data_IF_153242786950
#
_entry.id   IF_153242786950
#
_cell.length_a   1.000
_cell.length_b   1.000
_cell.length_c   1.000
_cell.angle_alpha   90.00
_cell.angle_beta   90.00
_cell.angle_gamma   90.00
#
_symmetry.space_group_name_H-M   'P 1'
#
loop_
_entity.id
_entity.type
_entity.pdbx_description
1 polymer ?
#
# COMPACT_ATOMS: atom_id res chain seq x y z
N UNK A 1 -10.33 1.94 9.62
CA UNK A 1 -10.10 2.49 8.29
C UNK A 1 -11.00 2.32 7.49
N UNK A 2 -11.47 2.50 6.29
CA UNK A 2 -12.20 1.98 5.11
C UNK A 2 -11.73 0.67 4.28
N UNK A 3 -12.73 -0.09 4.11
CA UNK A 3 -12.98 -1.33 2.95
C UNK A 3 -13.99 -0.85 1.83
N UNK A 4 -13.64 -1.03 1.07
CA UNK A 4 -14.51 -1.24 -0.17
C UNK A 4 -14.50 -2.34 -0.76
N UNK A 5 -15.48 -2.63 -1.90
CA UNK A 5 -15.57 -3.87 -2.09
C UNK A 5 -16.29 -4.14 -3.64
N UNK A 6 -16.24 -4.91 -4.38
CA UNK A 6 -17.32 -5.26 -5.09
C UNK A 6 -18.84 -6.48 -4.94
N UNK A 7 -18.38 -7.03 -3.68
CA UNK A 7 -19.01 -8.17 -3.11
C UNK A 7 -17.96 -9.35 -2.74
N UNK A 8 -17.55 -9.46 -4.08
CA UNK A 8 -16.28 -10.76 -3.56
C UNK A 8 -14.90 -10.60 -2.91
N UNK A 9 -14.26 -9.40 -3.98
CA UNK A 9 -13.05 -8.99 -3.69
C UNK A 9 -13.18 -7.56 -3.26
N UNK A 10 -11.76 -7.36 -2.51
CA UNK A 10 -11.59 -5.88 -1.94
C UNK A 10 -10.93 -4.72 -3.19
N UNK A 11 -11.75 -4.09 -3.22
CA UNK A 11 -11.15 -3.10 -4.23
C UNK A 11 -10.51 -1.41 -3.86
N UNK A 12 -10.62 -1.90 -2.36
CA UNK A 12 -10.32 -0.33 -0.99
C UNK A 12 -10.10 -0.64 -0.33
N UNK A 13 -8.85 -0.43 0.11
CA UNK A 13 -8.54 -0.61 1.78
C UNK A 13 -7.90 1.36 2.47
N UNK A 14 -8.64 2.10 2.56
CA UNK A 14 -7.83 3.80 2.70
C UNK A 14 -8.07 3.51 4.65
N UNK A 15 -7.41 4.80 4.98
CA UNK A 15 -7.15 5.68 6.56
C UNK A 15 -8.32 6.34 5.99
N UNK A 16 -9.35 6.45 7.14
CA UNK A 16 -10.66 7.11 6.87
C UNK A 16 -10.38 9.08 6.86
N UNK A 17 -9.14 9.08 7.43
CA UNK A 17 -8.65 10.75 7.45
C UNK A 17 -7.75 10.93 6.19
N UNK A 18 -7.53 9.64 4.86
CA UNK A 18 -7.25 9.90 4.04
C UNK A 18 -7.76 10.90 3.15
N UNK A 19 -7.07 11.78 1.66
CA UNK A 19 -8.17 12.55 0.58
C UNK A 19 -8.92 11.47 -0.28
N UNK A 20 -8.34 10.60 -0.39
CA UNK A 20 -9.08 9.46 -1.21
C UNK A 20 -10.65 9.16 -0.53
N UNK A 21 -10.68 9.18 0.87
CA UNK A 21 -11.81 8.79 1.39
C UNK A 21 -13.10 9.91 1.10
N UNK A 22 -13.00 11.21 1.02
CA UNK A 22 -13.52 12.17 1.48
C UNK A 22 -14.03 12.61 0.09
N UNK A 23 -13.42 11.90 -1.02
CA UNK A 23 -14.28 11.76 -2.36
C UNK A 23 -15.46 10.96 -2.67
N UNK A 24 -15.20 9.54 -1.71
CA UNK A 24 -15.80 8.32 -2.54
C UNK A 24 -17.21 8.23 -1.81
N UNK A 25 -16.78 8.89 -0.27
CA UNK A 25 -18.33 8.32 0.18
C UNK A 25 -19.21 9.39 0.76
N UNK A 26 -20.47 9.44 -0.07
CA UNK A 26 -21.79 10.08 0.62
C UNK A 26 -22.69 8.83 1.35
N UNK A 27 -22.86 7.53 0.73
CA UNK A 27 -23.66 6.60 0.90
C UNK A 27 -22.64 5.41 1.05
N UNK A 28 -21.88 5.31 2.73
CA UNK A 28 -21.29 4.24 2.86
C UNK A 28 -22.07 3.06 4.02
N UNK A 29 -22.99 2.79 3.25
CA UNK A 29 -24.10 1.48 3.92
C UNK A 29 -22.82 -0.19 4.39
N UNK A 30 -23.01 0.02 5.63
CA UNK A 30 -22.46 -0.78 6.50
C UNK A 30 -22.84 -2.19 6.01
N UNK A 31 -21.80 -3.05 4.27
CA UNK A 31 -22.50 -4.54 4.15
C UNK A 31 -21.71 -5.37 5.28
N UNK A 32 -22.15 -6.58 5.72
CA UNK A 32 -21.69 -7.42 6.26
C UNK A 32 -20.76 -8.50 4.76
N UNK A 33 -20.11 -8.51 4.45
CA UNK A 33 -19.22 -9.78 3.26
C UNK A 33 -18.10 -10.21 4.50
N UNK A 34 -17.95 -11.79 3.58
CA UNK A 34 -16.93 -12.39 3.95
C UNK A 34 -15.62 -11.74 3.86
N UNK A 35 -15.34 -10.63 2.60
CA UNK A 35 -13.81 -9.94 1.93
C UNK A 35 -13.42 -9.31 3.21
N UNK A 36 -15.07 -8.98 3.73
CA UNK A 36 -14.61 -7.91 5.04
C UNK A 36 -13.69 -8.96 6.12
N UNK A 37 -14.43 -9.28 6.88
CA UNK A 37 -14.01 -10.61 7.75
C UNK A 37 -12.83 -11.10 7.39
N UNK A 38 -12.38 -11.06 6.24
CA UNK A 38 -10.97 -11.56 6.11
C UNK A 38 -9.94 -10.51 6.19
N UNK A 39 -10.24 -9.32 5.35
CA UNK A 39 -9.66 -8.35 5.37
C UNK A 39 -9.22 -7.63 7.28
N UNK A 40 -10.17 -8.08 8.39
CA UNK A 40 -10.23 -7.29 9.38
C UNK A 40 -8.96 -8.13 9.97
N UNK A 41 -9.79 -9.94 10.05
CA UNK A 41 -8.78 -10.92 10.35
C UNK A 41 -7.16 -10.26 10.35
N UNK A 42 -7.07 -10.03 8.75
CA UNK A 42 -5.51 -9.99 8.04
C UNK A 42 -5.08 -8.49 8.92
N UNK A 43 -5.78 -7.28 8.97
CA UNK A 43 -4.98 -6.05 10.16
C UNK A 43 -5.08 -6.45 11.05
N UNK A 44 -5.91 -7.46 12.18
CA UNK A 44 -5.71 -7.72 13.26
C UNK A 44 -4.37 -8.39 13.66
N UNK A 45 -4.17 -9.30 12.78
CA UNK A 45 -3.21 -10.20 12.51
C UNK A 45 -1.83 -9.39 12.43
N UNK A 46 -1.52 -8.07 11.25
CA UNK A 46 -0.82 -7.27 11.21
C UNK A 46 -0.44 -6.36 12.23
N UNK A 47 -1.75 -5.49 12.68
CA UNK A 47 -1.54 -4.69 14.03
C UNK A 47 -1.05 -5.44 15.82
N UNK A 48 -0.96 -6.68 15.74
CA UNK A 48 -0.59 -7.49 16.65
C UNK A 48 0.59 -7.65 16.16
N UNK A 49 1.87 -7.48 15.39
CA UNK A 49 2.97 -7.93 15.21
C UNK A 49 3.04 -8.89 14.32
N UNK A 50 2.27 -9.60 13.54
CA UNK A 50 2.20 -10.46 12.72
C UNK A 50 2.59 -10.44 11.80
N UNK A 51 3.37 -11.10 10.36
CA UNK A 51 3.03 -10.81 8.87
C UNK A 51 2.16 -12.05 8.81
N UNK A 52 0.82 -11.60 8.46
CA UNK A 52 -0.10 -12.61 8.03
C UNK A 52 0.42 -13.70 6.98
N UNK A 53 0.36 -14.60 6.97
CA UNK A 53 0.34 -15.61 5.86
C UNK A 53 -0.37 -16.29 5.14
N UNK A 54 -1.26 -15.88 5.11
CA UNK A 54 -2.79 -15.13 4.08
C UNK A 54 -2.85 -13.96 3.21
N UNK A 55 -3.55 -13.42 2.52
CA UNK A 55 -3.53 -12.37 1.85
C UNK A 55 -5.53 -12.73 1.79
N UNK A 56 -6.22 -11.42 1.86
CA UNK A 56 -7.79 -11.45 1.56
C UNK A 56 -7.83 -11.19 -0.15
N UNK A 57 -8.59 -11.87 -0.39
CA UNK A 57 -8.31 -11.32 -2.35
C UNK A 57 -8.82 -9.62 -2.63
N UNK A 58 -8.40 -9.27 -3.70
CA UNK A 58 -8.01 -7.95 -3.50
C UNK A 58 -8.09 -8.04 -5.77
N UNK A 59 -8.46 -7.03 -5.77
CA UNK A 59 -8.47 -6.34 -7.22
C UNK A 59 -8.01 -4.91 -7.52
N UNK A 60 -7.47 -4.52 -7.78
CA UNK A 60 -6.80 -3.09 -8.16
C UNK A 60 -7.08 -2.86 -9.97
N UNK A 61 -8.37 -1.75 -9.89
CA UNK A 61 -8.47 -1.50 -11.35
C UNK A 61 -7.78 -0.22 -11.66
N UNK A 62 -7.81 0.12 -13.22
CA UNK A 62 -6.96 0.92 -13.72
C UNK A 62 -5.84 0.59 -13.62
N UNK A 63 -5.18 -0.34 -13.35
CA UNK A 63 -3.52 -0.80 -13.46
C UNK A 63 -3.11 -0.55 -14.99
N UNK A 64 -1.87 0.00 -14.85
CA UNK A 64 -1.49 0.55 -15.89
C UNK A 64 0.13 0.00 -15.91
N UNK A 65 0.69 -0.79 -17.17
CA UNK A 65 1.70 -1.55 -16.87
C UNK A 65 3.11 -1.29 -15.89
N UNK A 66 2.99 0.53 -16.04
CA UNK A 66 3.87 1.40 -15.03
C UNK A 66 3.51 1.03 -13.66
N UNK A 67 2.66 1.10 -13.01
CA UNK A 67 1.72 0.90 -12.06
C UNK A 67 1.93 -0.57 -11.31
N UNK A 68 1.24 -1.63 -12.36
CA UNK A 68 2.13 -3.13 -12.16
C UNK A 68 2.80 -3.33 -11.50
N UNK A 69 4.11 -2.61 -12.41
CA UNK A 69 5.84 -2.94 -11.93
C UNK A 69 6.24 -2.45 -10.73
N UNK A 70 5.46 -1.02 -10.60
CA UNK A 70 5.47 -0.54 -9.19
C UNK A 70 5.22 -0.94 -8.20
N UNK A 71 3.77 -1.58 -8.37
CA UNK A 71 3.21 -2.54 -6.71
C UNK A 71 3.81 -3.96 -6.87
N UNK A 72 4.29 -4.37 -7.87
CA UNK A 72 5.17 -5.66 -7.89
C UNK A 72 6.05 -5.57 -7.06
N UNK A 73 7.07 -4.38 -7.04
CA UNK A 73 8.60 -3.94 -6.74
C UNK A 73 7.61 -4.16 -4.99
N UNK A 74 6.41 -3.01 -4.64
CA UNK A 74 6.07 -2.94 -3.65
C UNK A 74 5.95 -4.38 -2.72
N UNK A 75 5.13 -5.23 -3.53
CA UNK A 75 4.72 -6.20 -2.52
C UNK A 75 6.20 -7.71 -2.27
N UNK A 76 7.01 -7.23 -2.73
CA UNK A 76 8.27 -7.71 -2.69
C UNK A 76 8.97 -7.18 -0.83
N UNK A 77 8.66 -5.65 -0.62
CA UNK A 77 9.07 -5.47 0.52
C UNK A 77 9.24 -6.08 1.64
N UNK A 78 10.07 -7.03 2.49
CA UNK A 78 9.70 -7.38 3.68
C UNK A 78 8.75 -6.36 4.55
N UNK A 79 8.41 -7.68 5.11
CA UNK A 79 7.82 -6.93 7.11
C UNK A 79 9.17 -5.99 7.55
N UNK A 80 8.56 -4.81 8.03
CA UNK A 80 9.45 -4.02 8.87
C UNK A 80 10.93 -3.51 8.11
N UNK A 81 10.75 -3.83 6.46
CA UNK A 81 12.17 -3.17 5.72
C UNK A 81 11.55 -2.26 5.16
N UNK A 82 12.86 -1.02 4.41
CA UNK A 82 12.38 0.22 3.42
C UNK A 82 13.18 -0.32 2.26
N UNK A 83 12.79 0.37 1.22
CA UNK A 83 13.23 0.97 -0.06
C UNK A 83 13.00 2.08 -0.41
N UNK A 84 13.82 2.62 -0.91
CA UNK A 84 13.70 4.18 -2.10
C UNK A 84 13.11 4.27 -3.09
N UNK A 85 12.19 5.21 -3.47
CA UNK A 85 11.72 5.76 -4.85
C UNK A 85 12.78 5.47 -5.96
N UNK A 86 13.75 6.23 -5.46
CA UNK A 86 15.14 5.56 -6.64
C UNK A 86 15.78 3.84 -6.44
N UNK A 87 15.55 3.41 -5.54
CA UNK A 87 16.14 2.23 -5.96
C UNK A 87 14.62 1.62 -7.01
N UNK A 88 13.29 1.44 -6.40
CA UNK A 88 12.26 0.67 -7.62
C UNK A 88 12.39 1.47 -8.84
N UNK A 89 12.88 2.76 -8.97
CA UNK A 89 12.90 3.34 -10.27
C UNK A 89 14.16 2.97 -10.97
N UNK A 90 15.22 2.00 -10.39
CA UNK A 90 16.05 1.38 -11.14
C UNK A 90 15.61 -0.11 -11.33
N UNK A 91 15.32 -0.51 -10.44
CA UNK A 91 14.79 -1.55 -10.60
C UNK A 91 13.73 -2.07 -11.81
N UNK A 92 12.69 -0.88 -11.99
CA UNK A 92 12.18 -1.02 -13.05
C UNK A 92 12.81 -0.51 -14.59
N UNK A 93 13.31 0.61 -14.48
CA UNK A 93 14.39 0.50 -15.37
C UNK A 93 15.11 -0.51 -15.79
N UNK A 94 15.87 -1.47 -15.23
CA UNK A 94 16.70 -2.61 -15.61
C UNK A 94 15.67 -3.50 -16.70
N UNK A 95 14.57 -3.87 -15.40
CA UNK A 95 13.37 -4.78 -16.18
C UNK A 95 12.91 -4.08 -17.01
N UNK A 96 13.20 -3.05 -17.75
CA UNK A 96 12.23 -2.47 -19.25
C UNK A 96 13.41 -2.01 -19.97
N UNK A 97 14.92 -2.48 -19.91
CA UNK A 97 15.91 -2.40 -20.78
C UNK A 97 16.13 -0.76 -20.71
N UNK A 98 15.67 0.40 -20.14
CA UNK A 98 15.92 1.54 -19.62
C UNK A 98 16.78 2.14 -19.15
N UNK A 99 17.57 3.37 -19.64
CA UNK A 99 18.69 3.98 -19.12
C UNK A 99 18.03 4.27 -17.89
N UNK A 100 17.33 4.93 -17.75
CA UNK A 100 16.91 5.36 -16.32
C UNK A 100 14.91 5.81 -15.99
N UNK A 101 14.94 5.60 -15.21
CA UNK A 101 13.07 5.85 -14.49
C UNK A 101 13.49 7.10 -13.73
N UNK A 102 11.95 7.79 -13.54
CA UNK A 102 11.78 8.88 -12.49
C UNK A 102 11.58 8.18 -11.47
N UNK A 103 12.41 8.64 -10.15
CA UNK A 103 12.11 7.93 -8.63
C UNK A 103 10.76 8.76 -9.00
N UNK A 104 10.17 10.47 -8.78
CA UNK A 104 8.56 10.75 -9.17
C UNK A 104 7.58 10.07 -9.81
N UNK A 105 7.91 9.81 -10.76
CA UNK A 105 6.96 8.84 -11.58
C UNK A 105 6.77 7.98 -10.60
N UNK A 106 7.43 6.86 -9.84
CA UNK A 106 7.09 5.62 -9.25
C UNK A 106 6.26 6.66 -7.46
N UNK A 107 6.88 7.74 -7.19
CA UNK A 107 6.35 8.61 -6.27
C UNK A 107 4.96 8.28 -6.65
N UNK A 108 4.44 8.87 -7.55
CA UNK A 108 2.83 9.26 -8.13
C UNK A 108 2.30 7.89 -8.26
N UNK A 109 3.26 6.69 -8.93
CA UNK A 109 2.19 5.31 -9.13
C UNK A 109 2.19 4.88 -7.20
N UNK A 110 2.82 4.99 -6.44
CA UNK A 110 2.99 4.31 -5.35
C UNK A 110 2.03 5.38 -4.38
N UNK A 111 2.07 6.53 -4.60
CA UNK A 111 0.60 7.23 -4.15
C UNK A 111 -0.67 6.69 -4.70
N UNK A 112 -0.52 6.61 -5.59
CA UNK A 112 -2.27 5.99 -6.44
C UNK A 112 -2.78 4.64 -6.01
N UNK A 113 -1.34 3.63 -4.58
CA UNK A 113 -2.04 2.36 -4.45
C UNK A 113 -3.21 2.73 -3.68
N UNK A 114 -4.36 1.92 -3.93
CA UNK A 114 -5.76 1.91 -3.59
C UNK A 114 -5.98 0.52 -2.19
N UNK A 115 -4.97 -0.26 -2.19
CA UNK A 115 -5.16 -1.02 -1.04
C UNK A 115 -3.83 -0.73 -0.39
N UNK A 116 -3.82 -0.05 0.92
CA UNK A 116 -3.21 0.86 1.74
C UNK A 116 -2.86 -0.88 3.03
N UNK A 117 -1.58 -1.05 3.41
CA UNK A 117 -1.11 -2.11 4.55
C UNK A 117 -0.61 -3.14 3.25
N UNK A 118 -1.55 -4.14 2.82
CA UNK A 118 -1.91 -4.90 2.29
C UNK A 118 -0.41 -5.19 1.58
N UNK A 119 -0.65 -3.60 0.51
CA UNK A 119 0.29 -3.56 -0.77
C UNK A 119 0.80 -2.37 -0.35
N UNK A 120 2.64 -2.65 0.38
CA UNK A 120 3.05 -1.81 1.35
C UNK A 120 3.81 -0.68 0.78
N UNK A 121 3.00 0.66 0.77
CA UNK A 121 3.36 1.79 -0.11
C UNK A 121 4.08 2.85 0.85
N UNK A 122 3.76 2.13 2.50
CA UNK A 122 4.38 2.66 3.59
C UNK A 122 5.45 2.69 3.51
N UNK A 123 6.31 1.49 2.86
CA UNK A 123 7.62 0.82 3.31
C UNK A 123 8.70 1.46 2.04
N UNK A 124 8.07 2.07 0.97
CA UNK A 124 8.86 3.29 0.42
C UNK A 124 9.06 4.75 0.91
N UNK A 125 10.03 4.88 1.03
CA UNK A 125 10.65 6.12 1.70
C UNK A 125 11.36 6.44 0.43
N UNK A 126 11.86 7.92 0.68
CA UNK A 126 12.51 9.18 0.17
C UNK A 126 14.24 9.29 0.06
N UNK A 127 14.73 9.49 -0.74
CA UNK A 127 16.38 9.13 -0.36
C UNK A 127 17.03 9.75 1.43
N UNK A 128 18.10 9.20 1.54
CA UNK A 128 18.39 9.60 2.80
C UNK A 128 17.53 9.09 4.08
N UNK A 129 16.31 8.22 4.06
CA UNK A 129 15.68 8.08 4.91
C UNK A 129 14.10 9.36 4.70
N UNK A 130 14.34 9.99 4.03
CA UNK A 130 13.02 11.38 3.92
C UNK A 130 11.33 10.97 3.75
N UNK A 131 10.74 11.17 5.30
CA UNK A 131 9.35 9.86 4.79
C UNK A 131 8.25 11.67 4.11
N UNK A 132 8.35 11.15 2.88
CA UNK A 132 7.73 11.56 2.14
C UNK A 132 6.09 11.16 1.01
N UNK A 133 5.81 12.21 0.79
CA UNK A 133 4.51 11.26 -0.24
C UNK A 133 3.80 10.15 -0.15
N UNK A 134 2.75 10.27 1.40
CA UNK A 134 2.47 8.88 1.50
C UNK A 134 0.61 9.42 1.17
N UNK A 135 -0.26 8.40 0.39
CA UNK A 135 -1.36 8.74 0.31
C UNK A 135 -2.59 8.69 1.55
N UNK A 136 -1.96 7.75 2.30
CA UNK A 136 -2.94 7.53 3.63
C UNK A 136 -2.28 8.57 4.61
N UNK A 137 -2.01 9.38 4.29
CA UNK A 137 -0.89 10.26 5.89
C UNK A 137 0.25 10.21 6.31
N UNK A 138 0.99 11.08 6.37
CA UNK A 138 2.54 10.63 6.57
C UNK A 138 2.52 10.32 7.89
N UNK A 139 1.51 10.97 9.26
CA UNK A 139 1.25 10.65 10.40
C UNK A 139 0.89 9.07 10.60
N UNK A 140 0.41 8.21 9.44
CA UNK A 140 0.01 6.80 9.10
C UNK A 140 1.31 6.36 9.33
N UNK A 141 1.70 6.56 7.69
CA UNK A 141 3.10 5.80 7.56
C UNK A 141 4.27 6.28 8.53
N UNK A 142 4.53 7.11 9.69
CA UNK A 142 4.99 6.63 10.41
C UNK A 142 4.72 5.91 11.49
N UNK A 143 3.38 5.84 11.72
CA UNK A 143 2.99 4.72 12.87
C UNK A 143 2.93 3.61 12.45
N UNK A 144 2.84 3.14 10.61
CA UNK A 144 3.32 1.80 10.49
C UNK A 144 4.40 1.33 10.08
N UNK A 145 5.50 2.01 10.09
CA UNK A 145 6.58 1.93 10.33
C UNK A 145 7.35 1.55 11.60
N UNK A 146 7.01 2.38 12.37
CA UNK A 146 7.16 2.28 13.79
C UNK A 146 6.69 1.39 14.35
N UNK A 147 5.69 0.59 14.19
CA UNK A 147 4.57 -0.59 14.21
C UNK A 147 5.62 -1.99 13.94
N UNK A 148 6.05 -1.80 12.66
CA UNK A 148 6.80 -2.83 12.43
C UNK A 148 7.85 -2.84 12.18
N UNK A 149 8.75 -1.36 12.78
CA UNK A 149 10.04 -2.15 13.45
C UNK A 149 10.01 -2.70 15.00
N UNK A 150 9.25 -2.08 15.24
CA UNK A 150 9.10 -2.34 16.94
C UNK A 150 8.89 -4.07 17.14
N UNK A 151 8.01 -4.53 16.02
CA UNK A 151 7.74 -6.22 16.13
C UNK A 151 9.18 -7.08 15.20
N UNK A 152 9.63 -6.42 14.77
CA UNK A 152 10.90 -7.01 14.61
C UNK A 152 11.92 -7.24 15.69
N UNK A 153 12.14 -7.04 16.61
CA UNK A 153 12.51 -6.82 17.90
C UNK A 153 12.27 -8.44 18.68
#
# INVERSE_FOLDING_TARGET
MMMMSDGDVLTGLHFVDSRKVSKVCRDCGGRDLPVFHETRRWLDGYFNGREPNFTPPYRIDGLTPFRKDVIEAMLKIPFGETITYGDIAAAIAKKRGMKKMSAQAVGGAVAWNPICIIVPCHRVIGANGALVGYGGGIKNKVALLEHERNCRQ
#
